data_IF_304320967056
#
_entry.id   IF_304320967056
#
_cell.length_a   1.000
_cell.length_b   1.000
_cell.length_c   1.000
_cell.angle_alpha   90.00
_cell.angle_beta   90.00
_cell.angle_gamma   90.00
#
_symmetry.space_group_name_H-M   'P 1'
#
loop_
_entity.id
_entity.type
_entity.pdbx_description
1 polymer ?
#
# COMPACT_ATOMS: atom_id res chain seq x y z
N UNK A 1 17.37 -6.74 14.31
CA UNK A 1 16.04 -7.41 14.45
C UNK A 1 14.73 -7.33 13.93
N UNK A 2 13.58 -7.80 13.71
CA UNK A 2 12.68 -7.70 13.13
C UNK A 2 12.00 -6.23 12.61
N UNK A 3 12.42 -5.27 12.82
CA UNK A 3 12.15 -3.98 13.20
C UNK A 3 12.82 -2.91 12.56
N UNK A 4 14.31 -3.64 12.50
CA UNK A 4 15.36 -2.86 11.68
C UNK A 4 15.25 -3.42 10.08
N UNK A 5 14.66 -5.17 10.36
CA UNK A 5 14.46 -5.56 8.93
C UNK A 5 12.98 -4.69 8.45
N UNK A 6 11.88 -4.51 8.91
CA UNK A 6 10.57 -3.51 8.40
C UNK A 6 11.29 -2.84 7.84
N UNK A 7 12.21 -1.83 9.33
CA UNK A 7 12.82 0.11 8.69
C UNK A 7 13.62 0.09 7.15
N UNK A 8 14.25 -1.47 6.96
CA UNK A 8 15.22 -1.53 6.09
C UNK A 8 13.79 -1.81 4.34
N UNK A 9 12.89 -2.59 4.45
CA UNK A 9 12.10 -2.80 3.30
C UNK A 9 11.01 -1.82 3.15
N UNK A 10 10.34 -0.67 4.45
CA UNK A 10 9.73 0.58 4.17
C UNK A 10 10.88 2.15 3.29
N UNK A 11 12.01 1.40 3.85
CA UNK A 11 12.93 2.52 3.10
C UNK A 11 13.43 2.41 1.55
N UNK A 12 13.03 0.87 0.97
CA UNK A 12 13.30 0.00 -0.22
C UNK A 12 11.94 0.60 -0.93
N UNK A 13 10.57 0.22 -0.12
CA UNK A 13 9.78 0.85 -1.14
C UNK A 13 9.15 2.16 -0.77
N UNK A 14 9.76 2.87 -0.09
CA UNK A 14 9.40 4.47 -0.02
C UNK A 14 10.61 5.14 -1.33
N UNK A 15 11.99 5.01 -1.14
CA UNK A 15 12.61 4.63 -2.30
C UNK A 15 12.23 4.29 -3.99
N UNK A 16 11.74 3.43 -4.13
CA UNK A 16 11.68 2.47 -5.09
C UNK A 16 10.19 3.26 -5.72
N UNK A 17 9.47 4.26 -5.22
CA UNK A 17 7.73 4.48 -5.52
C UNK A 17 8.59 5.78 -5.86
N UNK A 18 9.05 6.55 -5.24
CA UNK A 18 10.09 8.06 -5.49
C UNK A 18 10.58 8.06 -6.44
N UNK A 19 11.71 7.17 -6.90
CA UNK A 19 12.53 6.75 -8.29
C UNK A 19 11.13 6.61 -9.09
N UNK A 20 10.40 5.80 -9.00
CA UNK A 20 9.58 5.38 -10.31
C UNK A 20 8.40 6.56 -11.14
N UNK A 21 7.65 7.70 -10.10
CA UNK A 21 7.71 8.86 -10.00
C UNK A 21 8.08 9.78 -10.78
N UNK A 22 9.61 9.80 -10.78
CA UNK A 22 10.31 10.66 -11.40
C UNK A 22 10.98 9.94 -12.87
N UNK A 23 10.71 8.51 -12.87
CA UNK A 23 10.98 8.10 -14.23
C UNK A 23 9.76 7.87 -14.81
N UNK A 24 8.45 7.58 -14.62
CA UNK A 24 7.78 7.54 -15.08
C UNK A 24 6.50 8.53 -14.72
N UNK A 25 5.76 8.96 -15.93
CA UNK A 25 5.02 9.83 -16.42
C UNK A 25 3.68 9.32 -17.45
N UNK A 26 2.34 9.58 -17.37
CA UNK A 26 1.68 9.43 -18.09
C UNK A 26 1.92 9.06 -19.60
N UNK A 27 2.65 9.63 -20.03
CA UNK A 27 3.42 9.50 -21.37
C UNK A 27 4.14 8.23 -21.60
N UNK A 28 4.82 8.18 -20.72
CA UNK A 28 5.94 7.00 -20.84
C UNK A 28 4.78 5.58 -20.49
N UNK A 29 3.96 6.01 -19.47
CA UNK A 29 3.22 4.14 -19.19
C UNK A 29 2.14 4.25 -20.54
N UNK A 30 1.83 4.87 -21.05
CA UNK A 30 1.08 5.04 -22.76
C UNK A 30 2.03 4.21 -23.10
N UNK A 31 3.13 4.89 -23.85
CA UNK A 31 3.98 4.17 -24.64
C UNK A 31 4.19 2.43 -24.33
N UNK A 32 3.86 2.26 -22.42
CA UNK A 32 4.47 0.96 -22.67
C UNK A 32 3.19 0.18 -22.74
N UNK A 33 2.20 0.66 -23.51
CA UNK A 33 0.89 -0.12 -23.88
C UNK A 33 -0.74 0.27 -22.68
N UNK A 34 -0.33 0.82 -21.63
CA UNK A 34 -1.58 1.65 -20.82
C UNK A 34 -2.29 2.24 -21.88
N UNK A 35 -3.70 2.19 -21.40
CA UNK A 35 -4.71 3.43 -21.44
C UNK A 35 -4.34 4.55 -20.34
N UNK A 36 -4.35 5.96 -21.39
CA UNK A 36 -4.18 7.48 -20.53
C UNK A 36 -5.23 7.18 -18.97
N UNK A 37 -6.28 6.46 -19.46
CA UNK A 37 -6.82 6.68 -17.60
C UNK A 37 -6.20 5.37 -17.04
N UNK A 38 -5.89 4.52 -17.00
CA UNK A 38 -4.70 3.24 -16.46
C UNK A 38 -3.31 3.92 -15.71
N UNK A 39 -2.88 5.07 -16.68
CA UNK A 39 -1.61 5.42 -16.04
C UNK A 39 -2.14 6.23 -15.17
N UNK A 40 -3.10 7.42 -15.07
CA UNK A 40 -3.49 8.07 -14.35
C UNK A 40 -3.72 7.44 -13.08
N UNK A 41 -4.68 6.93 -13.33
CA UNK A 41 -5.12 5.92 -11.75
C UNK A 41 -3.85 5.19 -11.25
N UNK A 42 -2.82 4.95 -11.65
CA UNK A 42 -1.56 3.90 -11.40
C UNK A 42 -0.45 5.52 -10.94
N UNK A 43 -0.49 6.00 -11.60
CA UNK A 43 0.42 6.69 -10.98
C UNK A 43 0.25 7.92 -9.61
N UNK A 44 -1.33 8.21 -9.53
CA UNK A 44 -2.52 8.50 -8.73
C UNK A 44 -2.30 7.89 -7.50
N UNK A 45 -1.98 6.51 -7.59
CA UNK A 45 -2.55 5.67 -6.11
C UNK A 45 -0.48 5.41 -5.75
N UNK A 46 -0.17 5.70 -6.92
CA UNK A 46 2.14 5.53 -6.53
C UNK A 46 1.89 7.11 -4.97
N UNK A 47 1.41 7.70 -5.71
CA UNK A 47 1.59 9.18 -5.07
C UNK A 47 1.01 8.78 -3.56
N UNK A 48 0.09 8.35 -3.26
CA UNK A 48 -0.45 7.73 -2.21
C UNK A 48 0.68 6.92 -1.48
N UNK A 49 0.58 5.38 -2.01
CA UNK A 49 1.26 4.98 -1.61
C UNK A 49 2.90 5.21 -0.79
N UNK A 50 3.48 6.19 -2.05
CA UNK A 50 4.86 6.90 -1.30
C UNK A 50 4.65 7.66 -0.02
N UNK A 51 3.04 8.00 0.51
CA UNK A 51 3.06 9.04 1.60
C UNK A 51 2.70 8.34 2.58
N UNK A 52 2.39 6.36 2.45
CA UNK A 52 1.97 5.70 2.95
C UNK A 52 3.25 5.04 4.04
N UNK A 53 4.30 4.51 3.07
CA UNK A 53 5.74 3.96 2.96
C UNK A 53 6.48 4.66 4.12
N UNK A 54 6.57 6.58 3.26
CA UNK A 54 7.20 7.40 4.54
C UNK A 54 6.43 7.34 5.66
N UNK A 55 5.46 7.41 5.64
CA UNK A 55 4.80 7.38 7.47
C UNK A 55 5.05 6.92 8.11
N UNK A 56 5.43 4.65 7.25
CA UNK A 56 5.44 3.56 8.28
C UNK A 56 7.42 3.76 8.57
N UNK A 57 7.84 4.32 7.62
CA UNK A 57 9.41 4.93 7.95
C UNK A 57 9.59 5.50 9.52
N UNK A 58 8.78 6.66 9.47
CA UNK A 58 8.64 7.37 10.03
C UNK A 58 7.90 6.82 11.80
N UNK A 59 7.35 6.31 11.31
CA UNK A 59 6.82 5.38 12.68
C UNK A 59 7.46 4.53 13.25
N UNK A 60 8.41 3.59 12.32
CA UNK A 60 9.01 2.30 13.01
C UNK A 60 10.53 3.04 13.74
N UNK A 61 11.08 4.19 12.66
CA UNK A 61 12.27 4.38 13.11
C UNK A 61 11.46 5.53 15.04
N UNK A 62 10.59 6.21 15.31
CA UNK A 62 10.43 6.79 15.93
C UNK A 62 9.78 5.35 17.28
N UNK A 63 9.45 4.06 16.90
CA UNK A 63 8.90 3.00 17.79
C UNK A 63 10.86 2.69 18.33
N UNK A 64 11.86 2.53 17.21
CA UNK A 64 12.94 1.98 17.38
C UNK A 64 13.18 2.68 18.82
N UNK A 65 13.83 4.09 18.18
CA UNK A 65 14.23 5.42 19.04
C UNK A 65 14.07 4.97 20.48
N UNK A 66 12.45 4.90 20.46
CA UNK A 66 11.54 5.11 21.92
C UNK A 66 11.96 3.84 22.77
N UNK A 67 11.93 2.51 22.09
CA UNK A 67 12.31 1.17 22.59
C UNK A 67 14.12 0.98 22.69
N UNK A 68 14.97 2.20 23.17
CA UNK A 68 16.32 2.62 23.13
C UNK A 68 16.96 1.90 22.12
N UNK A 69 16.62 1.06 20.73
CA UNK A 69 17.32 0.91 19.93
C UNK A 69 17.70 1.51 18.17
N UNK A 70 19.10 1.50 18.15
CA UNK A 70 19.53 2.22 17.08
C UNK A 70 18.36 2.12 15.56
N UNK A 71 17.92 3.12 14.73
CA UNK A 71 17.37 2.43 13.32
C UNK A 71 18.29 2.74 12.40
N UNK A 72 17.98 1.68 11.95
CA UNK A 72 19.56 1.18 10.74
C UNK A 72 19.18 1.55 9.53
N UNK A 73 20.26 2.22 8.81
CA UNK A 73 20.44 3.37 8.04
C UNK A 73 21.77 2.44 7.20
N UNK A 74 22.08 1.28 7.37
CA UNK A 74 23.10 1.11 6.64
C UNK A 74 22.64 0.33 4.71
N UNK A 75 21.82 0.86 4.42
CA UNK A 75 21.39 0.26 2.73
C UNK A 75 21.46 1.39 1.81
N UNK A 76 22.18 0.86 0.88
CA UNK A 76 21.33 1.63 -0.19
C UNK A 76 20.63 0.89 -1.32
N UNK A 77 19.96 1.56 -2.08
CA UNK A 77 19.17 0.95 -3.30
C UNK A 77 19.68 0.82 -4.79
N UNK A 78 19.07 -0.32 -5.25
CA UNK A 78 19.51 -0.04 -6.98
C UNK A 78 18.41 -0.82 -7.67
N UNK A 79 17.31 0.15 -8.05
CA UNK A 79 16.41 -0.10 -9.02
C UNK A 79 16.22 -0.23 -10.68
N UNK A 80 18.02 -0.33 -11.21
CA UNK A 80 18.22 0.11 -12.54
C UNK A 80 17.14 -1.16 -13.29
N UNK A 81 17.11 -2.44 -12.73
CA UNK A 81 16.02 -3.12 -13.41
C UNK A 81 14.68 -3.36 -13.33
N UNK A 82 14.19 -3.22 -11.90
CA UNK A 82 13.10 -2.77 -11.78
C UNK A 82 12.38 -1.71 -12.03
N UNK A 83 12.64 -0.59 -12.68
CA UNK A 83 12.67 0.71 -12.84
C UNK A 83 12.79 0.32 -14.54
N UNK A 84 13.36 -0.71 -14.99
CA UNK A 84 13.79 -0.51 -16.93
C UNK A 84 12.30 0.09 -17.56
N UNK A 85 11.13 -0.39 -17.02
CA UNK A 85 9.99 0.02 -17.73
C UNK A 85 9.09 0.14 -17.40
N UNK A 86 7.81 0.57 -17.29
CA UNK A 86 6.77 0.59 -16.38
C UNK A 86 5.78 -0.42 -16.39
N UNK A 87 5.76 -1.53 -16.97
CA UNK A 87 5.49 -2.81 -16.48
C UNK A 87 6.00 -3.28 -15.71
N UNK A 88 7.16 -3.33 -16.04
CA UNK A 88 8.21 -4.14 -14.83
C UNK A 88 8.14 -3.75 -14.11
N UNK A 89 8.26 -2.09 -13.28
CA UNK A 89 7.85 -1.23 -12.44
C UNK A 89 6.79 -2.13 -11.47
N UNK A 90 5.70 -1.85 -12.28
CA UNK A 90 4.20 -2.79 -11.79
C UNK A 90 4.64 -3.71 -11.60
N UNK A 91 4.78 -5.09 -12.15
CA UNK A 91 5.13 -6.61 -11.76
C UNK A 91 6.29 -6.23 -10.91
N UNK A 92 7.18 -5.62 -10.33
CA UNK A 92 8.27 -5.58 -9.53
C UNK A 92 7.53 -5.03 -7.55
N UNK A 93 6.91 -4.28 -8.36
CA UNK A 93 5.80 -3.50 -7.25
C UNK A 93 4.99 -4.52 -6.42
N UNK A 94 4.13 -5.07 -7.14
CA UNK A 94 3.69 -6.15 -6.74
C UNK A 94 4.06 -7.14 -5.63
N UNK A 95 5.27 -7.64 -6.43
CA UNK A 95 6.54 -8.69 -5.78
C UNK A 95 6.56 -7.91 -4.27
N UNK A 96 7.66 -7.16 -4.57
CA UNK A 96 7.64 -5.83 -3.26
C UNK A 96 6.55 -6.05 -1.77
N UNK A 97 5.80 -5.43 -2.58
CA UNK A 97 4.31 -5.07 -1.17
C UNK A 97 3.77 -6.64 -0.66
N UNK A 98 4.06 -7.82 -2.03
CA UNK A 98 3.81 -9.29 -1.25
C UNK A 98 4.81 -9.26 -0.04
N UNK A 99 5.84 -9.47 -0.61
CA UNK A 99 7.72 -9.72 0.63
C UNK A 99 7.22 -8.42 1.92
N UNK A 100 6.48 -7.36 1.93
CA UNK A 100 5.94 -6.60 3.10
C UNK A 100 5.38 -7.17 3.65
N UNK A 101 4.36 -7.76 3.55
CA UNK A 101 3.13 -8.30 3.62
C UNK A 101 3.20 -9.59 4.61
N UNK A 102 4.47 -10.41 3.83
CA UNK A 102 4.76 -11.63 4.37
C UNK A 102 5.97 -11.55 5.72
N UNK A 103 6.25 -10.29 5.21
CA UNK A 103 7.45 -9.85 6.93
C UNK A 103 7.02 -9.59 7.48
N UNK A 104 5.93 -8.95 7.50
CA UNK A 104 4.97 -8.20 8.97
C UNK A 104 4.94 -9.18 9.59
N UNK A 105 3.63 -10.58 8.52
CA UNK A 105 3.19 -11.78 9.39
C UNK A 105 4.43 -12.78 10.13
N UNK A 106 4.96 -12.78 9.11
CA UNK A 106 6.43 -13.75 9.90
C UNK A 106 7.34 -13.35 10.63
N UNK A 107 7.06 -12.13 10.77
CA UNK A 107 7.57 -11.57 12.32
C UNK A 107 6.67 -11.10 13.56
N UNK A 108 5.35 -10.95 13.25
CA UNK A 108 4.22 -11.16 14.50
C UNK A 108 4.59 -11.75 15.88
N UNK A 109 4.84 -12.99 15.46
CA UNK A 109 4.94 -14.12 16.51
C UNK A 109 6.09 -13.52 17.46
N UNK A 110 6.93 -12.56 16.98
CA UNK A 110 8.29 -12.51 17.44
C UNK A 110 8.14 -11.07 18.21
N UNK A 111 7.44 -9.79 17.95
CA UNK A 111 6.64 -9.55 18.86
C UNK A 111 5.98 -8.93 20.47
N UNK A 112 6.68 -9.19 21.23
CA UNK A 112 5.93 -9.30 22.68
C UNK A 112 5.37 -7.85 23.22
N UNK A 113 5.25 -7.21 22.54
CA UNK A 113 5.07 -5.85 23.14
C UNK A 113 3.87 -5.41 22.57
N UNK A 114 2.67 -5.42 23.06
CA UNK A 114 1.03 -5.43 22.20
C UNK A 114 0.86 -4.05 21.52
N UNK A 115 1.68 -2.65 22.25
CA UNK A 115 1.39 -1.56 21.31
C UNK A 115 2.88 -1.35 19.97
N UNK A 116 3.47 -1.75 19.92
CA UNK A 116 4.22 -2.80 18.80
C UNK A 116 3.62 -3.62 18.35
N UNK A 117 3.34 -4.32 18.68
CA UNK A 117 2.33 -5.69 17.75
C UNK A 117 1.15 -4.77 17.13
N UNK A 118 0.57 -3.77 17.66
CA UNK A 118 -0.85 -3.14 16.80
C UNK A 118 -0.06 -2.59 15.76
N UNK A 119 0.79 -1.47 16.45
CA UNK A 119 1.32 -1.20 15.07
C UNK A 119 1.82 -1.52 14.14
N UNK A 120 2.34 -2.81 13.86
CA UNK A 120 2.84 -3.53 13.43
C UNK A 120 1.47 -4.22 12.13
N UNK A 121 0.39 -4.53 12.92
CA UNK A 121 -0.64 -4.94 12.73
C UNK A 121 -1.69 -3.50 11.78
N UNK A 122 -1.41 -2.59 12.30
CA UNK A 122 -1.90 -1.59 11.57
C UNK A 122 -0.77 -1.52 10.06
N UNK A 123 0.07 -1.18 9.52
CA UNK A 123 0.97 -1.12 8.39
C UNK A 123 0.53 -2.34 7.95
N UNK A 124 1.13 -3.48 8.37
CA UNK A 124 0.41 -4.60 7.37
C UNK A 124 -1.28 -4.75 6.44
N UNK A 125 -1.53 -4.27 6.89
CA UNK A 125 -3.41 -4.05 6.39
C UNK A 125 -3.29 -3.00 5.42
N UNK A 126 -2.44 -1.66 5.56
CA UNK A 126 -1.80 -1.14 4.33
C UNK A 126 -1.26 -1.52 3.61
N UNK A 127 -0.35 -2.48 3.33
CA UNK A 127 0.59 -3.38 2.55
C UNK A 127 -0.15 -4.15 1.72
N UNK A 128 -1.01 -4.50 3.12
CA UNK A 128 -2.10 -5.59 2.09
C UNK A 128 -3.17 -5.40 0.39
N UNK A 129 -3.59 -3.49 1.07
CA UNK A 129 -4.04 -2.73 0.18
C UNK A 129 -3.21 -2.36 -1.24
N UNK A 130 -1.92 -2.14 -0.84
CA UNK A 130 -0.75 -1.80 -1.87
C UNK A 130 -0.76 -3.00 -2.77
N UNK A 131 -0.58 -3.95 -2.25
CA UNK A 131 -0.29 -5.66 -2.96
C UNK A 131 -2.02 -5.31 -4.07
N UNK A 132 -2.87 -5.41 -3.30
CA UNK A 132 -4.30 -5.53 -4.42
C UNK A 132 -4.55 -4.69 -4.97
N UNK A 133 -3.67 -3.25 -4.65
CA UNK A 133 -3.83 -2.43 -5.95
C UNK A 133 -3.02 -2.78 -7.20
N UNK A 134 -1.48 -3.34 -6.84
CA UNK A 134 -0.94 -3.96 -7.69
C UNK A 134 -1.02 -5.01 -8.57
N UNK A 135 -2.30 -6.15 -7.59
CA UNK A 135 -2.66 -7.69 -8.21
C UNK A 135 -3.83 -6.88 -9.26
N UNK A 136 -4.08 -6.23 -8.79
CA UNK A 136 -5.32 -5.18 -10.07
C UNK A 136 -4.87 -4.76 -11.27
N UNK A 137 -3.24 -3.42 -11.14
CA UNK A 137 -2.72 -2.93 -12.08
C UNK A 137 -1.88 -4.37 -13.09
N UNK A 138 -0.80 -5.34 -12.37
CA UNK A 138 -1.13 -6.64 -13.28
C UNK A 138 -2.00 -7.04 -14.31
N UNK A 139 -3.48 -7.15 -13.60
CA UNK A 139 -4.73 -7.96 -14.46
C UNK A 139 -5.01 -9.26 -13.58
N UNK A 140 -4.19 -9.07 -12.72
CA UNK A 140 -4.59 -10.28 -11.67
C UNK A 140 -5.71 -9.94 -10.76
N UNK A 141 -6.45 -11.00 -9.92
CA UNK A 141 -7.56 -10.68 -8.61
C UNK A 141 -6.53 -9.88 -7.71
N UNK A 142 -7.84 -9.12 -6.92
CA UNK A 142 -7.68 -7.71 -6.05
C UNK A 142 -6.92 -9.14 -4.97
N UNK A 143 -7.53 -10.16 -4.58
CA UNK A 143 -7.43 -11.12 -3.49
C UNK A 143 -6.50 -12.59 -4.41
N UNK A 144 -5.32 -12.50 -4.43
CA UNK A 144 -4.59 -13.76 -4.97
C UNK A 144 -4.98 -15.07 -4.27
N UNK A 145 -5.50 -14.99 -2.76
CA UNK A 145 -5.38 -16.10 -2.24
C UNK A 145 -6.01 -15.84 -0.46
N UNK A 146 -6.95 -16.99 -0.49
CA UNK A 146 -7.79 -16.53 1.43
C UNK A 146 -6.72 -16.10 2.37
N UNK A 147 -5.16 -16.13 1.96
CA UNK A 147 -4.56 -16.18 3.24
C UNK A 147 -2.91 -15.52 2.87
N UNK A 148 -2.34 -14.96 3.68
CA UNK A 148 -1.15 -13.97 3.01
C UNK A 148 -0.24 -15.53 3.51
N UNK A 149 0.95 -15.51 2.91
CA UNK A 149 2.06 -16.16 3.67
C UNK A 149 3.19 -15.79 4.24
N UNK A 150 3.23 -16.32 5.67
CA UNK A 150 4.16 -15.51 6.42
C UNK A 150 5.71 -16.19 6.08
N UNK A 151 6.41 -15.08 6.15
CA UNK A 151 8.33 -15.16 5.78
C UNK A 151 9.10 -15.09 6.56
N UNK A 152 10.22 -16.52 6.79
CA UNK A 152 11.13 -15.94 7.32
C UNK A 152 11.77 -14.61 7.16
N UNK A 153 12.53 -14.18 8.24
CA UNK A 153 13.65 -12.60 7.81
C UNK A 153 14.37 -13.09 6.43
N UNK A 154 15.06 -14.48 6.69
CA UNK A 154 16.04 -14.80 5.86
C UNK A 154 15.54 -15.02 3.95
N UNK A 155 13.99 -15.16 4.37
CA UNK A 155 13.38 -15.80 2.99
C UNK A 155 12.70 -14.05 2.34
N UNK A 156 12.52 -13.24 3.62
CA UNK A 156 12.31 -11.78 3.23
C UNK A 156 13.43 -11.22 2.56
N UNK A 157 14.77 -11.59 3.10
CA UNK A 157 16.03 -11.01 2.90
C UNK A 157 16.54 -12.04 1.21
N UNK A 158 15.99 -12.78 0.79
CA UNK A 158 16.37 -13.57 -0.78
C UNK A 158 15.44 -12.93 -1.58
N UNK A 159 14.22 -12.82 -1.13
CA UNK A 159 13.44 -11.76 -2.69
C UNK A 159 13.90 -10.36 -2.49
N UNK A 160 14.06 -9.61 -1.43
CA UNK A 160 14.37 -8.27 -1.54
C UNK A 160 15.91 -7.95 -1.77
N UNK A 161 16.87 -9.11 -1.85
CA UNK A 161 18.00 -8.89 -1.57
C UNK A 161 19.11 -8.37 -3.15
N UNK A 162 18.41 -8.60 -3.80
CA UNK A 162 18.42 -7.76 -5.20
C UNK A 162 18.46 -6.59 -5.15
N UNK A 163 17.82 -6.00 -4.48
CA UNK A 163 17.70 -4.62 -4.69
C UNK A 163 18.82 -3.62 -3.23
N UNK A 164 19.09 -4.61 -2.52
CA UNK A 164 19.82 -3.79 -1.34
C UNK A 164 21.61 -3.62 -2.07
N UNK A 165 21.77 -2.63 -1.76
CA UNK A 165 23.52 -2.38 -1.82
C UNK A 165 24.04 -2.22 -0.30
N UNK A 166 25.36 -2.73 0.00
CA UNK A 166 26.28 -2.13 1.01
C UNK A 166 25.52 -2.34 2.32
N UNK A 167 24.37 -3.26 2.02
CA UNK A 167 23.62 -3.65 3.29
C UNK A 167 23.80 -4.68 4.37
N UNK A 168 24.51 -4.54 5.58
CA UNK A 168 24.74 -5.36 6.73
C UNK A 168 23.55 -5.66 7.91
N UNK A 169 22.58 -5.54 7.04
CA UNK A 169 20.83 -5.88 7.78
C UNK A 169 21.24 -7.61 8.30
N UNK A 170 21.10 -8.11 9.32
CA UNK A 170 21.86 -9.06 10.43
C UNK A 170 21.27 -10.03 9.88
N UNK A 171 21.55 -11.12 9.49
CA UNK A 171 21.35 -12.41 9.07
C UNK A 171 20.44 -13.56 9.86
N UNK A 172 20.28 -12.89 11.45
CA UNK A 172 20.32 -13.34 12.43
C UNK A 172 19.19 -12.48 13.47
N UNK A 173 17.86 -12.38 13.08
CA UNK A 173 16.91 -11.45 13.80
C UNK A 173 17.34 -11.53 15.32
N UNK A 174 17.62 -10.70 16.17
CA UNK A 174 17.35 -10.45 17.65
C UNK A 174 15.79 -10.37 18.23
N UNK A 175 15.34 -11.00 18.80
CA UNK A 175 13.96 -10.49 19.42
C UNK A 175 14.54 -9.25 20.13
N UNK A 176 13.55 -7.89 19.92
CA UNK A 176 13.49 -7.28 20.57
C UNK A 176 12.46 -7.81 21.78
N UNK A 177 13.02 -7.72 23.43
CA UNK A 177 12.47 -8.49 24.08
C UNK A 177 11.38 -7.99 24.98
N UNK A 178 11.24 -6.14 25.46
CA UNK A 178 10.75 -4.89 25.59
C UNK A 178 11.37 -3.69 25.81
N UNK A 179 10.38 -2.95 25.42
CA UNK A 179 10.84 -1.47 26.33
C UNK A 179 11.01 -1.98 27.71
N UNK A 180 11.93 -1.51 28.67
CA UNK A 180 12.18 -1.78 29.92
C UNK A 180 11.31 -1.12 30.66
N UNK A 181 10.33 -1.11 30.95
CA UNK A 181 9.13 -0.56 32.05
C UNK A 181 9.09 1.06 32.30
N UNK A 182 9.78 1.89 31.53
CA UNK A 182 9.82 3.33 31.24
C UNK A 182 9.54 4.26 30.21
N UNK A 183 8.32 3.44 29.20
CA UNK A 183 8.15 3.78 28.26
C UNK A 183 6.68 4.29 28.06
N UNK A 184 6.36 4.38 29.24
CA UNK A 184 4.39 5.50 29.08
C UNK A 184 4.36 6.21 29.24
N UNK A 185 5.66 7.28 28.86
CA UNK A 185 6.07 8.75 28.79
C UNK A 185 5.49 8.89 27.05
N UNK A 186 6.23 7.83 26.45
CA UNK A 186 6.93 8.11 25.15
C UNK A 186 6.07 7.53 24.35
N UNK A 187 5.15 6.66 24.34
CA UNK A 187 4.38 5.89 23.55
C UNK A 187 2.63 6.15 23.49
N UNK A 188 2.85 7.20 24.61
CA UNK A 188 1.67 8.21 23.79
C UNK A 188 1.87 8.88 23.03
N UNK A 189 3.17 9.35 21.99
CA UNK A 189 3.15 9.32 20.76
C UNK A 189 3.37 8.93 19.52
N UNK A 190 3.30 7.60 20.20
CA UNK A 190 2.61 6.57 18.92
C UNK A 190 0.98 6.61 18.90
N UNK A 191 0.42 6.68 19.99
CA UNK A 191 -0.79 7.26 20.06
C UNK A 191 -0.82 8.41 18.55
N UNK A 192 -1.10 8.05 17.53
CA UNK A 192 -2.02 9.31 16.12
C UNK A 192 -1.07 10.07 16.46
N UNK A 193 -0.31 10.04 15.41
CA UNK A 193 0.48 11.43 14.65
C UNK A 193 -0.46 11.18 13.88
N UNK A 194 -1.55 10.37 13.43
CA UNK A 194 -2.77 10.28 12.76
C UNK A 194 -3.39 11.59 13.38
N UNK A 195 -2.58 12.93 12.94
CA UNK A 195 -3.48 14.04 13.07
C UNK A 195 -4.13 14.31 11.50
N UNK A 196 -5.03 13.15 11.32
CA UNK A 196 -5.63 13.36 10.16
C UNK A 196 -7.13 14.16 10.61
N UNK A 197 -7.20 15.65 10.08
CA UNK A 197 -8.54 16.27 9.85
C UNK A 197 -9.48 14.91 9.03
N UNK A 198 -10.06 15.28 10.03
CA UNK A 198 -11.64 14.29 9.67
C UNK A 198 -12.13 15.09 8.17
N UNK A 199 -11.67 15.96 7.71
CA UNK A 199 -12.60 16.91 7.21
C UNK A 199 -12.03 16.74 5.17
N UNK A 200 -11.41 15.81 5.01
CA UNK A 200 -10.97 15.05 3.51
C UNK A 200 -11.60 14.37 2.99
N UNK A 201 -13.32 13.71 3.52
CA UNK A 201 -13.75 13.31 2.70
C UNK A 201 -14.86 14.70 2.18
N UNK A 202 -15.00 14.62 0.58
CA UNK A 202 -15.82 15.39 -0.15
C UNK A 202 -16.98 15.05 0.70
N UNK A 203 -17.65 15.62 1.06
CA UNK A 203 -19.26 15.22 1.22
C UNK A 203 -19.84 14.56 0.17
N UNK A 204 -20.51 13.59 0.30
CA UNK A 204 -21.32 12.84 -0.97
C UNK A 204 -22.27 13.83 -1.57
N UNK A 205 -21.57 13.64 -3.21
CA UNK A 205 -22.83 14.85 -3.85
C UNK A 205 -24.12 13.98 -3.75
N UNK A 206 -25.20 15.19 -3.61
CA UNK A 206 -26.54 15.27 -3.16
C UNK A 206 -26.73 14.37 -4.68
N UNK A 207 -27.67 13.19 -4.15
CA UNK A 207 -27.94 12.08 -5.18
C UNK A 207 -28.72 12.48 -5.94
N UNK A 208 -28.63 11.86 -7.01
CA UNK A 208 -29.04 13.03 -8.55
C UNK A 208 -30.55 12.91 -8.28
N UNK A 209 -32.01 14.05 -8.53
CA UNK A 209 -33.28 13.21 -8.27
C UNK A 209 -33.56 11.99 -9.34
N UNK A 210 -34.83 11.22 -8.70
CA UNK A 210 -34.97 10.11 -9.42
C UNK A 210 -35.87 10.45 -10.58
N UNK A 211 -35.63 9.54 -11.73
CA UNK A 211 -35.89 10.61 -13.10
C UNK A 211 -37.96 10.79 -13.21
N UNK A 212 -38.45 11.35 -13.26
CA UNK A 212 -39.52 11.95 -12.98
C UNK A 212 -40.35 10.88 -13.58
N UNK A 213 -41.84 10.27 -13.61
CA UNK A 213 -42.17 9.46 -13.77
C UNK A 213 -42.61 9.55 -15.21
N UNK A 214 -42.55 8.67 -16.11
CA UNK A 214 -43.39 8.91 -17.63
C UNK A 214 -44.74 8.99 -17.40
N UNK A 215 -45.07 10.01 -17.90
CA UNK A 215 -46.64 10.46 -17.70
C UNK A 215 -47.58 9.15 -19.01
N UNK A 216 -48.54 8.46 -18.77
CA UNK A 216 -49.21 8.06 -19.30
C UNK A 216 -49.39 7.88 -20.71
N UNK A 217 -48.96 6.83 -21.66
CA UNK A 217 -48.92 6.93 -22.98
C UNK A 217 -50.83 6.96 -23.03
N UNK A 218 -50.98 7.91 -23.91
CA UNK A 218 -52.37 8.44 -24.39
C UNK A 218 -52.40 7.70 -25.49
N UNK A 219 -52.48 6.45 -25.24
CA UNK A 219 -53.81 5.44 -26.11
C UNK A 219 -55.12 6.12 -25.84
N UNK A 220 -55.42 6.69 -26.92
CA UNK A 220 -57.32 6.43 -27.53
C UNK A 220 -57.49 7.53 -28.70
N UNK A 221 -57.46 7.13 -29.52
CA UNK A 221 -59.16 7.07 -30.29
C UNK A 221 -59.04 6.73 -31.89
N UNK A 222 -59.88 5.18 -31.64
CA UNK A 222 -60.83 4.94 -32.78
C UNK A 222 -62.28 5.56 -33.06
N UNK A 223 -62.32 5.76 -33.94
CA UNK A 223 -63.36 6.56 -34.33
C UNK A 223 -64.47 5.37 -35.02
N UNK A 224 -65.42 4.66 -34.18
CA UNK A 224 -66.48 4.07 -34.82
C UNK A 224 -67.61 4.71 -35.33
N UNK A 225 -67.91 4.06 -36.78
CA UNK A 225 -69.24 3.57 -37.24
C UNK A 225 -69.64 4.84 -38.04
N UNK A 226 -69.92 4.53 -39.24
CA UNK A 226 -71.61 4.49 -39.69
C UNK A 226 -71.40 4.55 -41.86
N UNK A 227 -72.18 3.98 -42.26
CA UNK A 227 -72.93 2.99 -42.55
C UNK A 227 -73.68 2.77 -43.81
N UNK A 228 -74.00 1.78 -44.30
CA UNK A 228 -75.02 1.39 -45.55
C UNK A 228 -74.51 1.91 -47.20
N UNK A 229 -74.69 1.44 -47.99
CA UNK A 229 -75.10 0.89 -49.53
C UNK A 229 -74.26 0.97 -49.98
#
# INVERSE_FOLDING_TARGET
SVFNLALTLEKLESSFYQQALSKFDVSAMVQAGLTETQATIILEQIQIIVIDESTHVSAITGALKAAGATPFDGCSFNFDSALSDPLTFVSVARTLEAVGVSAYLGAAHLITDSILLTAAASIVTIEARHQTLFNVFNGGSAEAQPFDIPLAPQQVLALAGGFLQGCQVSRRPRRLITADGRADASLHSLRISASFPISLFPSPAPAAPPPSPSGPSSSSRRPSSSASR
#
